data_IF_794906911007
#
_entry.id   IF_794906911007
#
_cell.length_a   1.000
_cell.length_b   1.000
_cell.length_c   1.000
_cell.angle_alpha   90.00
_cell.angle_beta   90.00
_cell.angle_gamma   90.00
#
_symmetry.space_group_name_H-M   'P 1'
#
loop_
_entity.id
_entity.type
_entity.pdbx_description
1 polymer ?
#
# COMPACT_ATOMS: atom_id res chain seq x y z
N UNK A 1 -7.54 13.64 -22.24
CA UNK A 1 -5.95 13.02 -22.42
C UNK A 1 -6.05 12.03 -20.95
N UNK A 2 -7.35 11.14 -20.32
CA UNK A 2 -7.43 10.75 -19.22
C UNK A 2 -6.11 9.83 -18.87
N UNK A 3 -5.18 10.28 -17.91
CA UNK A 3 -3.73 9.59 -17.09
C UNK A 3 -4.42 8.32 -16.55
N UNK A 4 -4.39 7.31 -17.65
CA UNK A 4 -4.53 5.62 -17.09
C UNK A 4 -3.44 5.13 -16.30
N UNK A 5 -4.06 6.02 -15.15
CA UNK A 5 -3.06 5.19 -13.84
C UNK A 5 -3.37 3.55 -13.89
N UNK A 6 -2.02 3.06 -13.94
CA UNK A 6 -1.91 1.85 -14.36
C UNK A 6 -2.15 1.16 -12.33
N UNK A 7 -3.19 0.97 -12.11
CA UNK A 7 -3.72 0.88 -10.78
C UNK A 7 -3.27 -0.49 -10.57
N UNK A 8 -2.85 -1.52 -11.43
CA UNK A 8 -2.28 -2.67 -11.58
C UNK A 8 -1.04 -2.64 -10.97
N UNK A 9 -0.77 -3.61 -9.76
CA UNK A 9 0.37 -3.92 -9.08
C UNK A 9 0.66 -5.15 -9.54
N UNK A 10 2.30 -5.10 -8.93
CA UNK A 10 2.79 -6.55 -8.69
C UNK A 10 3.38 -6.92 -7.61
N UNK A 11 3.15 -7.48 -6.74
CA UNK A 11 3.87 -7.99 -5.02
C UNK A 11 4.77 -8.36 -5.60
N UNK A 12 5.56 -8.68 -4.77
CA UNK A 12 6.91 -9.73 -4.53
C UNK A 12 6.89 -10.41 -4.90
N UNK A 13 5.69 -11.62 -4.17
CA UNK A 13 5.56 -12.75 -4.30
C UNK A 13 4.91 -13.21 -5.80
N UNK A 14 5.05 -12.27 -6.72
CA UNK A 14 4.65 -12.02 -8.00
C UNK A 14 3.33 -12.43 -8.20
N UNK A 15 2.17 -11.94 -7.64
CA UNK A 15 1.12 -12.16 -7.83
C UNK A 15 0.45 -10.39 -8.04
N UNK A 16 -0.05 -10.28 -9.09
CA UNK A 16 -1.27 -9.39 -9.59
C UNK A 16 -1.86 -8.96 -8.83
N UNK A 17 -2.54 -7.45 -8.78
CA UNK A 17 -3.63 -7.25 -8.40
C UNK A 17 -4.40 -5.63 -8.91
N UNK A 18 -5.58 -5.33 -8.88
CA UNK A 18 -5.99 -4.20 -9.47
C UNK A 18 -6.33 -3.82 -8.00
N UNK A 19 -5.81 -2.16 -7.97
CA UNK A 19 -5.89 -1.29 -7.22
C UNK A 19 -6.74 -0.56 -6.80
N UNK A 20 -7.46 -0.11 -8.70
CA UNK A 20 -8.37 0.24 -8.39
C UNK A 20 -9.53 0.42 -7.65
N UNK A 21 -9.62 -1.05 -7.67
CA UNK A 21 -11.20 -1.70 -6.69
C UNK A 21 -10.78 -1.96 -5.18
N UNK A 22 -9.60 -1.57 -4.99
CA UNK A 22 -9.41 -2.26 -3.40
C UNK A 22 -9.47 -1.01 -2.68
N UNK A 23 -10.01 -1.43 -1.58
CA UNK A 23 -10.26 -0.64 -0.11
C UNK A 23 -9.74 -0.38 0.36
N UNK A 24 -8.93 1.30 0.32
CA UNK A 24 -8.03 1.45 1.62
C UNK A 24 -8.01 1.76 2.87
N UNK A 25 -7.14 0.65 3.66
CA UNK A 25 -7.62 0.03 4.65
C UNK A 25 -6.59 0.67 5.30
N UNK A 26 -5.84 1.44 5.82
CA UNK A 26 -4.59 2.29 6.81
C UNK A 26 -3.82 3.12 5.57
N UNK A 27 -3.13 4.20 6.31
CA UNK A 27 -2.01 4.78 5.23
C UNK A 27 -1.49 6.01 6.34
N UNK A 28 0.11 5.80 5.61
CA UNK A 28 0.90 7.38 6.28
C UNK A 28 1.70 7.31 5.04
N UNK A 29 1.37 8.73 4.16
CA UNK A 29 1.99 9.14 3.28
C UNK A 29 2.37 10.68 3.37
N UNK A 30 2.48 10.80 4.48
CA UNK A 30 3.49 12.52 4.74
C UNK A 30 4.72 12.27 4.34
N UNK A 31 4.66 13.33 3.45
CA UNK A 31 6.29 14.23 2.81
C UNK A 31 7.05 14.62 4.03
N UNK A 32 8.30 14.95 3.36
CA UNK A 32 8.93 13.67 2.43
C UNK A 32 9.11 12.51 2.58
N UNK A 33 8.82 11.86 0.83
CA UNK A 33 8.59 10.77 0.49
C UNK A 33 9.52 9.79 1.26
N UNK A 34 9.90 8.67 1.55
CA UNK A 34 10.90 8.23 2.59
C UNK A 34 9.94 6.85 3.26
N UNK A 35 10.96 5.94 3.99
CA UNK A 35 10.42 4.86 4.11
C UNK A 35 9.48 4.73 5.33
N UNK A 36 9.19 5.67 5.90
CA UNK A 36 8.01 5.64 6.32
C UNK A 36 6.86 5.62 5.70
N UNK A 37 6.97 6.23 4.52
CA UNK A 37 5.14 5.64 3.75
C UNK A 37 4.89 4.71 3.78
N UNK A 38 3.88 4.27 4.07
CA UNK A 38 2.73 3.48 3.61
C UNK A 38 1.89 3.52 3.07
N UNK A 39 0.73 2.41 2.73
CA UNK A 39 -0.41 2.26 2.50
C UNK A 39 -0.65 0.77 2.27
N UNK A 40 -1.57 0.62 3.11
CA UNK A 40 -2.55 -1.03 2.84
C UNK A 40 -3.97 -0.69 2.60
N UNK A 41 -4.15 -1.99 1.54
CA UNK A 41 -5.55 -1.55 0.60
C UNK A 41 -5.99 -3.28 0.96
N UNK A 42 -7.08 -3.34 1.10
CA UNK A 42 -7.92 -4.73 0.89
C UNK A 42 -8.72 -5.12 -0.19
N UNK A 43 -7.83 -5.84 -1.24
CA UNK A 43 -8.49 -6.25 -2.47
C UNK A 43 -9.20 -7.57 -2.60
N UNK A 44 -9.94 -7.43 -3.57
CA UNK A 44 -11.02 -8.73 -3.94
C UNK A 44 -11.60 -9.32 -2.53
N UNK A 45 -11.95 -8.33 -1.43
CA UNK A 45 -12.39 -8.57 -0.22
C UNK A 45 -11.31 -9.81 0.61
N UNK A 46 -10.11 -10.49 0.34
CA UNK A 46 -9.75 -11.56 1.11
C UNK A 46 -8.46 -11.17 0.96
N UNK A 47 -8.11 -10.01 0.23
CA UNK A 47 -6.30 -10.08 0.35
C UNK A 47 -5.81 -8.78 0.79
N UNK A 48 -4.86 -9.01 2.02
CA UNK A 48 -4.43 -7.34 2.40
C UNK A 48 -3.02 -7.18 1.13
N UNK A 49 -2.48 -6.04 1.08
CA UNK A 49 -1.63 -5.91 0.16
C UNK A 49 -0.97 -4.24 1.06
N UNK A 50 -0.21 -4.22 1.07
CA UNK A 50 1.10 -3.48 1.77
C UNK A 50 2.15 -3.16 1.01
N UNK A 51 1.69 -1.75 0.24
CA UNK A 51 2.15 -0.86 -0.26
C UNK A 51 3.79 -0.28 0.72
N UNK A 52 4.67 -0.31 0.09
CA UNK A 52 5.49 0.88 1.12
C UNK A 52 6.84 1.59 0.08
N UNK A 53 7.78 2.62 0.71
CA UNK A 53 8.92 3.46 -0.13
C UNK A 53 10.00 2.80 0.42
N UNK A 54 10.83 2.27 -0.53
CA UNK A 54 12.14 1.57 -0.07
C UNK A 54 12.98 3.00 -0.09
N UNK A 55 12.78 4.44 0.55
CA UNK A 55 14.13 5.11 0.64
C UNK A 55 14.09 6.00 -0.62
N UNK A 56 13.11 5.69 -1.91
CA UNK A 56 13.25 6.43 -3.11
C UNK A 56 12.17 7.60 -3.13
N UNK A 57 13.12 8.93 -2.99
CA UNK A 57 12.06 9.95 -3.29
C UNK A 57 10.71 9.95 -4.62
N UNK A 58 11.14 9.32 -5.57
CA UNK A 58 10.47 9.62 -6.62
C UNK A 58 9.21 8.53 -7.09
N UNK A 59 8.86 8.57 -5.96
CA UNK A 59 7.52 7.63 -6.26
C UNK A 59 7.09 7.24 -3.90
N UNK A 60 5.75 7.71 -4.22
CA UNK A 60 5.20 7.29 -3.28
C UNK A 60 5.64 6.27 -2.01
N UNK A 61 5.09 5.14 -2.87
CA UNK A 61 5.29 3.25 -2.80
C UNK A 61 5.68 2.84 -4.18
N UNK A 62 6.74 2.26 -3.97
CA UNK A 62 7.72 1.23 -5.19
C UNK A 62 7.63 -0.10 -4.67
N UNK A 63 7.37 -0.79 -3.68
CA UNK A 63 7.23 -2.14 -3.52
C UNK A 63 5.90 -2.39 -2.71
N UNK A 64 5.45 -3.53 -2.62
CA UNK A 64 4.24 -4.20 -2.68
C UNK A 64 4.31 -5.76 -2.51
N UNK A 65 3.79 -6.12 -1.11
CA UNK A 65 3.71 -7.53 -0.46
C UNK A 65 2.28 -7.53 0.01
N UNK A 66 2.33 -8.68 -0.14
CA UNK A 66 0.94 -9.84 0.77
C UNK A 66 1.04 -9.54 1.97
N UNK A 67 -0.22 -9.30 3.08
CA UNK A 67 0.34 -9.39 4.23
C UNK A 67 -1.30 -10.20 4.74
N UNK A 68 -0.92 -10.84 5.85
CA UNK A 68 -1.93 -11.22 6.83
C UNK A 68 -2.82 -10.20 7.24
N UNK A 69 -4.20 -10.49 7.15
CA UNK A 69 -5.31 -9.25 8.36
C UNK A 69 -4.79 -9.07 9.58
N UNK A 70 -4.23 -9.72 10.36
CA UNK A 70 -3.45 -9.29 11.66
C UNK A 70 -2.29 -8.67 11.44
N UNK A 71 -1.79 -8.81 10.96
CA UNK A 71 -0.59 -8.21 10.36
C UNK A 71 -1.33 -6.66 9.76
N UNK A 72 -2.20 -6.37 8.89
CA UNK A 72 -2.94 -5.40 8.38
C UNK A 72 -3.62 -4.63 9.58
N UNK A 73 -4.09 -4.99 10.59
CA UNK A 73 -4.86 -4.45 11.65
C UNK A 73 -3.75 -4.19 12.31
N UNK A 74 -2.28 -4.52 12.35
CA UNK A 74 -1.46 -3.59 13.53
C UNK A 74 -1.22 -1.96 13.08
N UNK A 75 -1.79 -1.79 11.46
CA UNK A 75 -1.35 -0.73 11.24
C UNK A 75 -2.75 0.13 10.80
N UNK A 76 -4.05 -0.30 11.02
CA UNK A 76 -4.98 0.53 11.66
C UNK A 76 -4.97 1.28 12.93
N UNK A 77 -4.49 -0.09 13.70
CA UNK A 77 -4.14 1.05 15.50
C UNK A 77 -2.78 1.79 15.39
N UNK A 78 -2.41 1.68 14.39
CA UNK A 78 -0.61 2.66 14.44
C UNK A 78 -1.32 4.11 14.41
N UNK A 79 -2.46 4.80 14.25
CA UNK A 79 -2.83 6.16 14.27
C UNK A 79 -2.63 5.95 15.93
N UNK A 80 -1.82 6.50 16.45
CA UNK A 80 -2.00 6.96 17.75
C UNK A 80 -0.26 6.97 19.11
N UNK A 81 0.29 7.35 18.16
CA UNK A 81 1.33 8.39 18.79
C UNK A 81 1.49 9.83 18.45
N UNK A 82 0.83 10.65 18.66
CA UNK A 82 1.60 11.95 18.18
C UNK A 82 2.26 12.81 19.24
#
# INVERSE_FOLDING_TARGET
MEHQFNNIIQTNCGKRFDLSRAFPFARNLSAPYGAHNFAVYKANQCYYIKGYNTGTSDKVLDTFVLISENEALQYLNSKGVS
#
